data_IF_906189607341
#
_entry.id   IF_906189607341
#
_cell.length_a   1.000
_cell.length_b   1.000
_cell.length_c   1.000
_cell.angle_alpha   90.00
_cell.angle_beta   90.00
_cell.angle_gamma   90.00
#
_symmetry.space_group_name_H-M   'P 1'
#
loop_
_entity.id
_entity.type
_entity.pdbx_description
1 polymer ?
#
# COMPACT_ATOMS: atom_id res chain seq x y z
N UNK A 1 -29.09 -19.91 10.81
CA UNK A 1 -28.18 -19.02 10.12
C UNK A 1 -27.99 -19.67 9.05
N UNK A 2 -27.34 -18.28 8.09
CA UNK A 2 -27.07 -18.70 7.17
C UNK A 2 -25.43 -17.77 7.07
N UNK A 3 -24.70 -18.31 6.57
CA UNK A 3 -23.37 -17.81 6.01
C UNK A 3 -23.67 -17.37 4.92
N UNK A 4 -22.88 -15.88 4.67
CA UNK A 4 -23.11 -15.64 3.61
C UNK A 4 -21.77 -15.20 3.31
N UNK A 5 -21.01 -16.30 2.38
CA UNK A 5 -20.04 -16.43 1.85
C UNK A 5 -19.72 -15.36 0.39
N UNK A 6 -19.22 -14.14 0.29
CA UNK A 6 -19.72 -14.06 -1.23
C UNK A 6 -18.31 -14.28 -1.78
N UNK A 7 -18.66 -15.61 -2.74
CA UNK A 7 -17.60 -16.68 -3.09
C UNK A 7 -17.16 -15.56 -4.60
N UNK A 8 -17.82 -14.54 -4.73
CA UNK A 8 -17.08 -13.82 -5.78
C UNK A 8 -16.39 -12.99 -5.74
N UNK A 9 -16.33 -12.23 -4.32
CA UNK A 9 -15.76 -10.93 -4.14
C UNK A 9 -14.53 -11.57 -3.38
N UNK A 10 -13.34 -11.57 -4.46
CA UNK A 10 -11.98 -11.35 -4.08
C UNK A 10 -11.26 -9.99 -3.64
N UNK A 11 -11.03 -9.71 -2.38
CA UNK A 11 -10.14 -8.94 -1.89
C UNK A 11 -8.41 -8.78 -2.25
N UNK A 12 -7.92 -7.59 -2.54
CA UNK A 12 -7.07 -7.28 -3.05
C UNK A 12 -6.01 -8.05 -1.68
N UNK A 13 -5.34 -9.08 -2.28
CA UNK A 13 -4.23 -9.55 -0.95
C UNK A 13 -2.93 -9.47 -1.56
N UNK A 14 -1.86 -9.43 -0.94
CA UNK A 14 -0.71 -9.13 -0.72
C UNK A 14 -0.59 -10.82 -0.71
N UNK A 15 -0.04 -11.54 -1.71
CA UNK A 15 0.00 -13.25 -1.71
C UNK A 15 1.92 -13.61 -2.06
N UNK A 16 2.63 -12.62 -2.02
CA UNK A 16 4.22 -12.52 -2.25
C UNK A 16 4.83 -11.21 -1.61
N UNK A 17 6.05 -11.70 -1.28
CA UNK A 17 6.98 -10.11 -1.49
C UNK A 17 8.40 -10.19 -1.64
N UNK A 18 9.00 -9.74 -2.35
CA UNK A 18 10.58 -9.39 -2.14
C UNK A 18 11.09 -8.41 -2.36
N UNK A 19 12.41 -8.33 -2.23
CA UNK A 19 12.84 -6.48 -2.33
C UNK A 19 12.36 -5.71 -3.57
N UNK A 20 12.37 -6.73 -4.80
CA UNK A 20 12.04 -6.19 -6.04
C UNK A 20 10.99 -6.47 -6.56
N UNK A 21 10.00 -7.01 -6.00
CA UNK A 21 8.20 -7.33 -6.71
C UNK A 21 7.40 -7.91 -5.41
N UNK A 22 6.39 -7.72 -5.99
CA UNK A 22 5.06 -7.87 -5.05
C UNK A 22 4.39 -8.53 -5.74
N UNK A 23 3.74 -9.29 -5.21
CA UNK A 23 2.73 -10.56 -5.85
C UNK A 23 1.23 -10.14 -4.89
N UNK A 24 0.10 -9.55 -5.70
CA UNK A 24 -1.44 -9.88 -5.66
C UNK A 24 -2.06 -10.23 -6.33
N UNK A 25 -2.80 -11.51 -5.21
CA UNK A 25 -3.90 -12.42 -6.16
C UNK A 25 -2.83 -12.92 -6.81
N UNK A 26 -1.93 -13.88 -6.82
CA UNK A 26 -0.80 -14.41 -7.43
C UNK A 26 -0.72 -13.32 -8.77
N UNK A 27 -0.51 -12.33 -8.75
CA UNK A 27 -0.14 -11.75 -10.00
C UNK A 27 1.22 -10.42 -9.46
N UNK A 28 2.39 -10.79 -9.97
CA UNK A 28 3.23 -10.07 -9.90
C UNK A 28 3.82 -8.49 -10.24
N UNK A 29 4.12 -7.83 -9.64
CA UNK A 29 4.11 -6.59 -9.97
C UNK A 29 5.50 -6.16 -9.94
N UNK A 30 6.83 -5.56 -10.54
CA UNK A 30 8.01 -5.26 -10.16
C UNK A 30 8.10 -3.78 -10.01
N UNK A 31 6.80 -2.82 -9.90
CA UNK A 31 6.85 -1.71 -9.55
C UNK A 31 6.42 -1.04 -8.30
N UNK A 32 6.42 0.02 -7.91
CA UNK A 32 5.81 0.72 -6.86
C UNK A 32 4.11 0.55 -6.93
N UNK A 33 3.24 0.27 -5.95
CA UNK A 33 1.78 0.12 -6.07
C UNK A 33 1.30 0.64 -4.60
N UNK A 34 -0.07 0.86 -5.10
CA UNK A 34 -1.14 1.33 -4.54
C UNK A 34 -2.20 0.33 -4.53
N UNK A 35 -2.06 -0.01 -3.35
CA UNK A 35 -3.62 -1.43 -3.04
C UNK A 35 -4.43 -1.59 -1.95
N UNK A 36 -5.38 -1.38 -2.69
CA UNK A 36 -6.98 -1.17 -1.94
C UNK A 36 -8.01 -2.56 -1.66
N UNK A 37 -8.58 -2.78 -0.15
CA UNK A 37 -9.12 -3.78 -0.61
C UNK A 37 -10.15 -4.36 -1.82
N UNK A 38 -10.56 -3.60 -2.34
CA UNK A 38 -12.05 -3.69 -3.50
C UNK A 38 -11.41 -2.85 -4.78
N UNK A 39 -10.33 -2.25 -5.08
CA UNK A 39 -9.99 -1.43 -5.95
C UNK A 39 -8.42 -2.28 -7.23
N UNK A 40 -8.53 -2.80 -8.02
CA UNK A 40 -7.39 -2.87 -8.63
C UNK A 40 -6.01 -2.45 -8.51
N UNK A 41 -5.14 -2.90 -7.91
CA UNK A 41 -3.95 -2.29 -7.80
C UNK A 41 -3.42 -1.20 -8.93
N UNK A 42 -2.52 0.13 -8.41
CA UNK A 42 -2.24 1.50 -9.15
C UNK A 42 -1.33 1.36 -8.99
N UNK A 43 -0.51 1.52 -10.08
CA UNK A 43 1.15 1.19 -9.79
C UNK A 43 1.14 3.12 -9.22
N UNK A 44 2.44 3.11 -8.82
CA UNK A 44 2.52 4.29 -7.95
C UNK A 44 3.84 4.58 -8.47
N UNK A 45 3.82 5.98 -9.08
CA UNK A 45 5.49 6.41 -10.00
C UNK A 45 6.46 6.66 -8.94
N UNK A 46 6.99 6.03 -7.31
CA UNK A 46 7.73 6.36 -7.03
C UNK A 46 8.85 4.87 -6.79
N UNK A 47 9.98 5.52 -6.73
CA UNK A 47 11.08 4.80 -6.72
C UNK A 47 12.22 4.60 -5.65
N UNK A 48 11.88 5.81 -4.73
CA UNK A 48 13.10 6.15 -3.90
C UNK A 48 12.04 6.76 -2.68
N UNK A 49 12.13 6.35 -1.52
CA UNK A 49 11.90 7.12 0.25
C UNK A 49 12.24 8.27 -0.05
N UNK A 50 13.79 8.66 -0.44
CA UNK A 50 14.36 9.48 -0.30
C UNK A 50 13.10 11.34 -1.47
N UNK A 51 13.52 10.61 -2.48
CA UNK A 51 12.43 11.38 -3.22
C UNK A 51 10.48 11.68 -3.23
N UNK A 52 10.34 11.08 -1.94
CA UNK A 52 9.21 11.23 -1.71
C UNK A 52 8.45 13.11 -1.85
N UNK A 53 7.36 13.04 -2.26
CA UNK A 53 6.79 14.62 -2.40
C UNK A 53 5.43 14.24 -1.98
N UNK A 54 4.88 15.34 -1.43
CA UNK A 54 3.70 15.65 -1.11
C UNK A 54 2.38 15.14 -2.50
N UNK A 55 3.04 15.51 -3.46
CA UNK A 55 2.12 15.35 -4.50
C UNK A 55 1.90 13.41 -4.91
N UNK A 56 2.88 12.80 -4.37
CA UNK A 56 2.93 11.56 -4.72
C UNK A 56 1.76 10.95 -3.77
N UNK A 57 0.64 11.23 -2.99
CA UNK A 57 0.41 10.97 -1.92
C UNK A 57 -1.21 11.60 -2.58
N UNK A 58 -1.40 12.31 -3.89
CA UNK A 58 -2.85 12.49 -3.92
C UNK A 58 -3.71 11.36 -4.48
N UNK A 59 -3.04 10.25 -5.18
CA UNK A 59 -3.64 8.62 -5.60
C UNK A 59 -4.29 8.47 -4.41
N UNK A 60 -3.53 8.25 -3.08
CA UNK A 60 -4.17 7.76 -1.98
C UNK A 60 -5.38 8.56 -1.37
N UNK A 61 -5.38 10.11 -1.03
CA UNK A 61 -5.94 11.11 -0.62
C UNK A 61 -7.19 10.10 -1.96
N UNK A 62 -7.10 10.19 -3.16
CA UNK A 62 -8.90 10.06 -3.88
C UNK A 62 -9.39 9.06 -3.44
N UNK A 63 -8.61 7.92 -2.97
CA UNK A 63 -9.42 6.56 -2.13
C UNK A 63 -10.21 6.89 -1.31
N UNK A 64 -9.63 8.52 -0.58
CA UNK A 64 -10.37 7.88 1.08
C UNK A 64 -10.31 7.15 2.12
N UNK A 65 -8.91 6.19 1.86
CA UNK A 65 -8.75 5.30 3.08
C UNK A 65 -9.00 5.54 4.36
N UNK A 66 -9.33 4.83 5.74
CA UNK A 66 -9.46 4.95 6.82
C UNK A 66 -7.85 5.23 7.05
N UNK A 67 -7.10 4.96 6.64
CA UNK A 67 -5.44 4.37 7.06
C UNK A 67 -4.48 4.06 6.13
N UNK A 68 -3.72 4.77 5.84
CA UNK A 68 -2.37 4.56 4.98
C UNK A 68 -1.49 3.42 5.38
N UNK A 69 -0.95 2.48 4.87
CA UNK A 69 0.24 1.48 5.66
C UNK A 69 1.49 1.76 4.66
N UNK A 70 2.39 2.68 4.90
CA UNK A 70 3.46 3.32 3.71
C UNK A 70 4.47 2.15 4.13
N UNK A 71 5.02 0.93 3.10
CA UNK A 71 6.17 0.33 3.03
C UNK A 71 7.34 1.43 2.43
N UNK A 72 7.62 1.60 3.21
CA UNK A 72 9.11 2.28 3.36
C UNK A 72 10.58 1.36 2.33
N UNK A 73 10.29 0.47 2.11
CA UNK A 73 11.67 -0.19 1.31
C UNK A 73 12.16 -1.82 2.51
N UNK A 74 13.59 -1.77 2.26
CA UNK A 74 14.07 -2.58 2.98
C UNK A 74 13.88 -2.62 4.33
N UNK A 75 13.99 -0.97 5.00
CA UNK A 75 14.17 -0.86 6.18
C UNK A 75 13.28 0.01 6.93
N UNK A 76 12.37 0.14 7.67
CA UNK A 76 11.52 1.23 8.21
C UNK A 76 12.42 2.52 8.97
N UNK A 77 11.12 3.45 8.23
CA UNK A 77 11.77 5.16 7.70
C UNK A 77 10.23 5.98 8.30
N UNK A 78 10.78 7.21 8.55
CA UNK A 78 8.89 7.81 9.07
C UNK A 78 9.82 8.60 7.46
N UNK A 79 8.28 9.49 7.27
CA UNK A 79 7.85 10.43 6.22
C UNK A 79 7.69 11.43 6.99
N UNK A 80 8.30 12.15 6.71
CA UNK A 80 8.20 13.69 7.29
C UNK A 80 6.82 14.17 7.27
N UNK A 81 6.22 15.48 8.38
CA UNK A 81 5.01 15.46 8.80
C UNK A 81 4.65 15.92 7.36
N UNK A 82 5.37 16.99 6.90
CA UNK A 82 5.12 17.69 5.82
C UNK A 82 4.30 17.10 4.39
N UNK A 83 5.28 15.68 4.46
CA UNK A 83 4.40 14.96 3.24
C UNK A 83 3.77 14.45 3.34
N UNK A 84 2.87 14.03 4.16
CA UNK A 84 1.44 13.76 4.52
C UNK A 84 0.37 13.91 5.56
N UNK A 85 0.46 15.74 5.40
CA UNK A 85 -0.18 16.56 6.04
C UNK A 85 -1.22 16.57 5.53
N UNK A 86 -1.46 16.96 4.00
CA UNK A 86 -2.87 16.47 3.49
C UNK A 86 -3.54 15.48 3.71
N UNK A 87 -3.40 13.95 4.70
CA UNK A 87 -3.77 12.87 4.30
C UNK A 87 -4.05 13.30 6.03
N UNK A 88 -3.21 13.59 6.85
CA UNK A 88 -4.04 13.76 7.98
C UNK A 88 -4.65 14.45 7.90
N UNK A 89 -4.78 15.51 7.66
CA UNK A 89 -6.01 16.62 7.31
C UNK A 89 -7.16 16.32 7.62
N UNK A 90 -7.29 15.19 6.23
CA UNK A 90 -8.41 14.39 5.70
C UNK A 90 -8.72 13.06 6.78
N UNK A 91 -7.94 12.99 8.34
CA UNK A 91 -8.14 12.23 8.71
C UNK A 91 -7.74 10.65 8.65
N UNK A 92 -6.96 10.79 7.57
CA UNK A 92 -6.17 9.41 6.93
C UNK A 92 -5.19 8.97 8.10
N UNK A 93 -4.89 8.26 8.93
CA UNK A 93 -3.81 7.68 9.35
C UNK A 93 -2.72 7.23 8.76
N UNK A 94 -0.99 7.38 9.27
CA UNK A 94 -0.46 7.09 8.25
C UNK A 94 0.31 5.88 8.80
N UNK A 95 1.01 4.93 8.62
CA UNK A 95 2.01 4.27 9.60
C UNK A 95 3.08 3.92 8.59
N UNK A 96 4.08 4.06 9.15
CA UNK A 96 5.18 3.59 8.06
C UNK A 96 6.15 2.15 8.85
N UNK A 97 6.65 1.40 7.36
CA UNK A 97 6.80 -0.13 7.88
C UNK A 97 8.06 -0.03 7.05
N UNK A 98 8.82 -1.40 7.26
CA UNK A 98 9.11 -1.54 5.98
C UNK A 98 8.25 -2.49 5.35
N UNK A 99 8.53 -2.79 3.99
CA UNK A 99 8.14 -3.17 3.07
C UNK A 99 7.49 -4.77 3.53
N UNK A 100 7.94 -5.29 4.10
CA UNK A 100 7.90 -6.91 4.35
C UNK A 100 6.58 -6.62 5.84
N UNK A 101 6.88 -5.86 6.67
CA UNK A 101 5.62 -5.78 7.89
C UNK A 101 4.62 -4.73 7.63
N UNK A 102 4.84 -3.63 6.31
CA UNK A 102 3.71 -3.08 5.52
C UNK A 102 2.68 -4.02 4.78
N UNK A 103 3.34 -5.14 4.16
CA UNK A 103 2.38 -6.15 3.42
C UNK A 103 1.58 -7.29 4.03
N UNK A 104 2.37 -7.67 5.92
CA UNK A 104 1.95 -8.44 6.57
C UNK A 104 0.44 -7.45 7.29
N UNK A 105 0.68 -6.40 7.50
CA UNK A 105 -0.29 -5.56 8.65
C UNK A 105 -1.76 -5.03 7.21
N UNK A 106 -1.04 -5.38 5.66
CA UNK A 106 -2.18 -4.37 5.39
C UNK A 106 -3.15 -5.49 5.08
N UNK A 107 -2.92 -6.79 5.02
CA UNK A 107 -3.71 -8.01 4.91
C UNK A 107 -4.22 -8.61 6.13
N UNK A 108 -3.48 -8.09 7.09
CA UNK A 108 -4.76 -8.09 8.51
C UNK A 108 -5.42 -7.27 8.42
N UNK A 109 -5.46 -6.38 8.43
CA UNK A 109 -5.97 -5.16 8.56
C UNK A 109 -7.20 -5.28 7.31
N UNK A 110 -7.02 -5.64 6.51
CA UNK A 110 -7.99 -5.73 5.28
C UNK A 110 -8.93 -7.00 5.43
N UNK A 111 -8.04 -7.93 6.03
CA UNK A 111 -9.10 -9.33 6.51
C UNK A 111 -10.05 -9.16 7.48
N UNK A 112 -9.82 -7.84 8.50
CA UNK A 112 -10.93 -7.52 9.48
C UNK A 112 -11.48 -6.58 8.89
N UNK A 113 -11.47 -6.16 7.60
CA UNK A 113 -12.86 -5.13 7.23
C UNK A 113 -12.05 -3.75 7.08
N UNK A 114 -10.86 -3.56 7.33
CA UNK A 114 -10.76 -2.12 7.78
C UNK A 114 -10.26 -1.39 6.63
N UNK A 115 -10.97 -0.45 6.13
CA UNK A 115 -10.12 1.10 4.88
C UNK A 115 -9.17 0.84 4.93
N UNK A 116 -8.19 0.03 4.35
CA UNK A 116 -6.96 0.49 4.33
C UNK A 116 -6.13 0.61 3.16
N UNK A 117 -5.11 1.12 2.67
CA UNK A 117 -4.29 1.58 1.67
C UNK A 117 -3.12 0.96 1.96
N UNK A 118 -2.48 0.27 1.09
CA UNK A 118 -0.79 -0.37 0.97
C UNK A 118 -0.03 1.17 0.09
N UNK A 119 0.68 1.50 0.53
CA UNK A 119 1.53 1.75 -0.64
C UNK A 119 2.86 1.97 -0.47
N UNK A 120 3.75 0.76 -0.97
CA UNK A 120 4.76 0.10 -1.14
C UNK A 120 5.42 0.61 -2.32
N UNK A 121 6.79 1.02 -1.49
CA UNK A 121 8.04 1.53 -2.47
C UNK A 121 8.60 0.14 -2.50
N UNK A 122 8.88 0.07 -4.18
CA UNK A 122 10.06 -0.81 -4.52
C UNK A 122 11.14 -0.47 -5.62
N UNK A 123 12.03 -0.82 -5.52
CA UNK A 123 13.22 0.09 -6.37
C UNK A 123 12.88 -0.02 -7.85
N UNK A 124 13.36 1.05 -8.93
CA UNK A 124 13.42 0.86 -9.90
C UNK A 124 13.97 -0.45 -10.53
N UNK A 125 13.04 -1.10 -11.23
CA UNK A 125 13.50 -2.61 -12.15
C UNK A 125 14.91 -2.06 -12.66
N UNK A 126 15.82 -3.42 -12.85
CA UNK A 126 17.06 -2.90 -13.19
C UNK A 126 16.77 -3.39 -14.55
N UNK A 127 17.54 -2.25 -15.55
CA UNK A 127 17.50 -2.65 -17.40
C UNK A 127 18.53 -2.70 -17.75
N UNK A 128 18.98 -3.60 -18.17
CA UNK A 128 20.15 -4.45 -18.43
C UNK A 128 20.15 -4.10 -20.43
#
# INVERSE_FOLDING_TARGET
MKLHVTPTQQYQTVTGYEQDWIEINAVRFDHSLIVLPEVAPVRWPVTDFDALTAEDFKAVEAQSPDLLILGTGSRQRFAAPKLVASLIARRIGVECMDNQAACRTYNILMAEGRKVALAVILPRPETT
#
